data_IF_626161513786
#
_entry.id   IF_626161513786
#
_cell.length_a   1.000
_cell.length_b   1.000
_cell.length_c   1.000
_cell.angle_alpha   90.00
_cell.angle_beta   90.00
_cell.angle_gamma   90.00
#
_symmetry.space_group_name_H-M   'P 1'
#
loop_
_entity.id
_entity.type
_entity.pdbx_description
1 polymer ?
#
# COMPACT_ATOMS: atom_id res chain seq x y z
N UNK A 1 -11.56 -9.61 -6.57
CA UNK A 1 -12.45 -8.52 -6.09
C UNK A 1 -12.09 -7.77 -4.80
N UNK A 2 -12.31 -6.93 -4.54
CA UNK A 2 -10.93 -6.14 -3.70
C UNK A 2 -11.53 -6.25 -2.24
N UNK A 3 -10.20 -7.09 -1.23
CA UNK A 3 -10.87 -7.34 -0.12
C UNK A 3 -9.60 -6.22 0.66
N UNK A 4 -9.73 -6.46 2.08
CA UNK A 4 -8.88 -5.36 3.14
C UNK A 4 -8.03 -4.04 2.52
N UNK A 5 -9.16 -3.46 1.82
CA UNK A 5 -9.24 -2.15 1.28
C UNK A 5 -8.54 -0.97 2.93
N UNK A 6 -7.76 -0.17 2.74
CA UNK A 6 -7.41 0.78 3.22
C UNK A 6 -7.44 2.28 2.40
N UNK A 7 -7.95 3.21 2.93
CA UNK A 7 -7.94 4.58 2.59
C UNK A 7 -7.48 5.81 2.87
N UNK A 8 -6.83 6.70 2.08
CA UNK A 8 -6.15 7.49 2.59
C UNK A 8 -6.10 9.04 1.72
N UNK A 9 -6.63 10.64 2.06
CA UNK A 9 -6.24 11.11 1.40
C UNK A 9 -5.32 12.16 0.76
N UNK A 10 -5.30 12.88 -0.40
CA UNK A 10 -3.74 13.89 -0.33
C UNK A 10 -4.15 15.39 -0.24
N UNK A 11 -3.08 16.24 -0.08
CA UNK A 11 -3.36 17.52 0.07
C UNK A 11 -4.45 18.02 -0.71
N UNK A 12 -5.19 17.69 -1.71
CA UNK A 12 -6.22 17.79 -2.04
C UNK A 12 -7.28 17.09 -2.23
N UNK A 13 -7.84 16.33 -1.11
CA UNK A 13 -8.85 15.60 -0.36
C UNK A 13 -9.22 14.33 -1.42
N UNK A 14 -8.08 14.16 -2.14
CA UNK A 14 -8.45 13.24 -3.51
C UNK A 14 -8.37 12.09 -2.82
N UNK A 15 -9.42 11.05 -3.15
CA UNK A 15 -8.76 10.13 -2.04
C UNK A 15 -8.36 8.95 -2.89
N UNK A 16 -7.04 8.09 -1.96
CA UNK A 16 -6.13 7.05 -2.37
C UNK A 16 -6.51 5.30 -1.75
N UNK A 17 -6.47 4.70 -2.83
CA UNK A 17 -6.98 3.20 -1.72
C UNK A 17 -6.13 2.13 -2.38
N UNK A 18 -6.08 1.57 -1.30
CA UNK A 18 -5.08 0.25 -1.45
C UNK A 18 -5.76 -1.02 -1.36
N UNK A 19 -5.84 -2.31 -1.92
CA UNK A 19 -6.92 -3.01 -1.80
C UNK A 19 -5.82 -4.60 -2.47
N UNK A 20 -6.06 -5.67 -2.06
CA UNK A 20 -6.14 -7.03 -2.44
C UNK A 20 -7.47 -7.23 -3.40
N UNK A 21 -6.64 -7.31 -4.88
CA UNK A 21 -7.40 -8.28 -5.32
C UNK A 21 -7.69 -9.74 -5.87
N UNK A 22 -8.35 -10.47 -5.22
CA UNK A 22 -8.96 -11.89 -5.01
C UNK A 22 -8.74 -12.81 -6.11
N UNK A 23 -9.09 -12.00 -7.76
CA UNK A 23 -9.42 -12.09 -9.12
C UNK A 23 -7.27 -12.94 -9.68
N UNK A 24 -7.19 -11.93 -9.06
CA UNK A 24 -5.35 -12.34 -8.93
C UNK A 24 -4.43 -12.13 -8.42
N UNK A 25 -4.42 -12.14 -7.12
CA UNK A 25 -3.84 -12.23 -5.79
C UNK A 25 -2.71 -10.82 -5.92
N UNK A 26 -3.28 -10.13 -6.61
CA UNK A 26 -2.16 -8.33 -6.40
C UNK A 26 -2.61 -7.63 -5.17
N UNK A 27 -1.48 -7.01 -5.00
CA UNK A 27 -1.78 -5.58 -4.47
C UNK A 27 -2.38 -4.49 -5.41
N UNK A 28 -3.42 -4.01 -5.32
CA UNK A 28 -3.55 -2.74 -6.24
C UNK A 28 -3.93 -1.46 -5.46
N UNK A 29 -3.60 -0.68 -6.22
CA UNK A 29 -3.97 0.73 -5.50
C UNK A 29 -4.68 1.80 -6.68
N UNK A 30 -5.88 2.16 -6.00
CA UNK A 30 -6.39 3.09 -7.01
C UNK A 30 -6.70 4.57 -6.18
N UNK A 31 -6.79 5.76 -7.15
CA UNK A 31 -6.73 7.07 -6.95
C UNK A 31 -7.62 7.65 -7.55
N UNK A 32 -8.43 8.87 -7.38
CA UNK A 32 -8.93 10.19 -8.23
C UNK A 32 -7.72 11.00 -8.38
N UNK A 33 -8.04 11.05 -9.76
CA UNK A 33 -6.81 12.25 -10.45
C UNK A 33 -8.13 13.57 -10.58
N UNK A 34 -8.55 13.65 -10.18
CA UNK A 34 -9.74 14.99 -10.38
C UNK A 34 -11.14 14.98 -10.63
N UNK A 35 -10.78 13.80 -11.97
CA UNK A 35 -11.87 13.77 -12.97
C UNK A 35 -12.23 12.28 -13.79
N UNK A 36 -11.53 11.16 -12.83
CA UNK A 36 -11.20 9.93 -13.21
C UNK A 36 -10.38 9.03 -11.60
N UNK A 37 -10.90 7.86 -11.91
CA UNK A 37 -10.47 6.51 -10.94
C UNK A 37 -9.21 6.17 -12.13
N UNK A 38 -7.93 6.22 -11.53
CA UNK A 38 -6.91 5.66 -11.85
C UNK A 38 -6.82 4.26 -11.30
N UNK A 39 -5.92 3.29 -11.95
CA UNK A 39 -5.94 1.82 -10.57
C UNK A 39 -4.45 1.43 -11.52
N UNK A 40 -3.51 0.83 -10.27
CA UNK A 40 -2.44 0.20 -10.86
C UNK A 40 -1.99 -0.83 -10.12
N UNK A 41 -1.64 -2.13 -10.39
CA UNK A 41 -0.84 -3.06 -9.61
C UNK A 41 0.78 -2.32 -9.34
N UNK A 42 0.80 -2.66 -7.50
CA UNK A 42 2.04 -2.48 -7.47
C UNK A 42 2.75 -3.77 -6.91
N UNK A 43 2.14 -5.04 -6.51
CA UNK A 43 3.06 -5.61 -6.45
C UNK A 43 1.94 -6.87 -7.12
N UNK A 44 2.74 -8.14 -7.90
CA UNK A 44 2.02 -9.20 -8.33
C UNK A 44 2.77 -10.51 -8.52
N UNK A 45 3.77 -10.39 -7.50
CA UNK A 45 4.52 -11.22 -7.15
C UNK A 45 4.16 -12.25 -5.94
N UNK A 46 3.49 -13.19 -6.84
CA UNK A 46 2.48 -13.87 -5.83
C UNK A 46 1.22 -13.59 -4.96
N UNK A 47 1.24 -14.54 -3.63
CA UNK A 47 -0.95 -13.88 -3.25
C UNK A 47 0.07 -12.59 -2.03
N UNK A 48 -0.06 -11.35 -2.74
CA UNK A 48 0.22 -10.41 -1.83
C UNK A 48 -0.71 -9.14 -2.20
N UNK A 49 -0.48 -8.68 -0.69
CA UNK A 49 -1.64 -7.12 -0.85
C UNK A 49 -2.48 -6.94 0.33
N UNK A 50 -2.39 -8.52 1.09
CA UNK A 50 -3.63 -8.77 2.05
C UNK A 50 -3.14 -7.70 3.55
N UNK A 51 -4.17 -7.56 4.52
CA UNK A 51 -4.24 -6.61 5.06
C UNK A 51 -3.40 -5.37 4.55
N UNK A 52 -3.39 -4.78 3.73
CA UNK A 52 -2.85 -3.79 3.46
C UNK A 52 -3.04 -2.36 3.82
N UNK A 53 -2.32 -1.67 4.57
CA UNK A 53 -2.80 -0.18 4.85
C UNK A 53 -2.07 0.74 4.20
N UNK A 54 -2.39 1.55 4.13
CA UNK A 54 -1.90 3.28 3.29
C UNK A 54 -1.88 4.22 4.10
N UNK A 55 -1.24 5.12 4.04
CA UNK A 55 -0.26 6.62 4.37
C UNK A 55 -0.42 7.58 3.31
N UNK A 56 -0.30 8.62 2.88
CA UNK A 56 -0.09 9.67 2.18
C UNK A 56 0.27 10.99 2.72
N UNK A 57 1.82 10.83 2.15
CA UNK A 57 2.57 12.46 2.97
C UNK A 57 1.79 13.41 2.34
N UNK A 58 1.06 14.08 2.73
CA UNK A 58 0.12 15.28 2.88
C UNK A 58 1.26 16.58 2.30
N UNK A 59 2.21 16.34 2.58
CA UNK A 59 3.49 17.49 1.99
C UNK A 59 4.05 16.98 0.36
N UNK A 60 4.11 15.92 0.54
CA UNK A 60 4.72 16.03 -0.87
C UNK A 60 3.90 14.80 -1.78
N UNK A 61 2.63 14.33 -1.30
CA UNK A 61 1.73 13.28 -1.81
C UNK A 61 2.28 12.21 -2.61
N UNK A 62 3.73 11.79 -1.64
CA UNK A 62 4.09 10.37 -1.63
C UNK A 62 3.04 9.62 -1.29
N UNK A 63 3.03 8.50 -1.79
CA UNK A 63 2.10 6.92 -0.76
C UNK A 63 3.12 5.93 -0.64
N UNK A 64 2.63 5.40 1.03
CA UNK A 64 3.20 4.79 1.46
C UNK A 64 2.41 3.70 1.61
N UNK A 65 2.60 2.27 1.52
CA UNK A 65 1.72 0.80 1.53
C UNK A 65 2.63 -0.01 2.13
N UNK A 66 1.89 -0.54 3.66
CA UNK A 66 2.50 -2.11 4.21
C UNK A 66 1.59 -2.80 3.77
N UNK A 67 1.61 -4.24 3.62
CA UNK A 67 1.24 -5.15 2.99
C UNK A 67 1.77 -6.83 3.46
N UNK A 68 1.00 -7.64 3.89
CA UNK A 68 1.83 -9.33 3.54
C UNK A 68 2.03 -9.64 2.25
N UNK A 69 2.53 -10.29 2.20
CA UNK A 69 3.28 -11.77 1.46
C UNK A 69 2.31 -12.76 1.70
N UNK A 70 1.05 -13.70 1.72
CA UNK A 70 0.64 -14.70 2.28
C UNK A 70 1.51 -15.49 2.08
N UNK A 71 1.88 -16.28 1.07
CA UNK A 71 2.71 -17.20 0.49
C UNK A 71 3.64 -17.78 1.81
N UNK A 72 4.35 -16.59 2.41
CA UNK A 72 5.42 -16.70 3.38
C UNK A 72 5.31 -16.07 4.29
N UNK A 73 4.89 -15.09 3.99
CA UNK A 73 4.17 -14.63 5.60
C UNK A 73 4.84 -13.19 5.80
N UNK A 74 5.53 -12.60 4.89
CA UNK A 74 6.82 -11.46 4.79
C UNK A 74 5.63 -10.32 4.79
N UNK A 75 6.10 -9.41 6.21
CA UNK A 75 6.10 -7.80 5.83
C UNK A 75 6.72 -7.17 5.06
N UNK A 76 5.97 -6.69 3.66
CA UNK A 76 6.31 -5.90 2.92
C UNK A 76 5.84 -4.36 2.78
N UNK A 77 6.51 -3.51 2.38
CA UNK A 77 6.34 -2.06 2.05
C UNK A 77 6.79 -1.35 0.66
N UNK A 78 5.62 -1.01 0.43
CA UNK A 78 5.94 -0.27 -1.20
C UNK A 78 5.69 1.41 -0.88
N UNK A 79 6.67 1.97 -1.39
CA UNK A 79 6.07 3.29 -1.31
C UNK A 79 6.52 4.15 -3.47
N UNK A 80 5.60 5.38 -3.49
CA UNK A 80 5.14 6.00 -4.73
C UNK A 80 6.56 7.23 -4.07
N UNK A 81 7.62 7.71 -4.80
CA UNK A 81 8.47 8.54 -4.89
C UNK A 81 8.13 9.96 -5.46
N UNK A 82 7.02 10.15 -6.71
CA UNK A 82 6.81 10.79 -7.53
C UNK A 82 6.75 9.88 -9.40
N UNK A 83 7.24 9.25 -9.48
CA UNK A 83 7.31 8.43 -10.43
C UNK A 83 7.62 6.85 -10.93
N UNK A 84 8.05 6.20 -9.80
CA UNK A 84 7.73 4.70 -10.15
C UNK A 84 7.33 4.21 -8.31
N UNK A 85 7.05 3.18 -8.52
CA UNK A 85 6.91 2.44 -7.11
C UNK A 85 8.29 1.40 -6.93
N UNK A 86 8.78 1.73 -5.34
CA UNK A 86 9.39 0.90 -5.54
C UNK A 86 8.78 0.06 -3.67
N UNK A 87 9.56 -1.33 -4.05
CA UNK A 87 8.91 -2.50 -2.90
C UNK A 87 10.18 -3.05 -2.13
N UNK A 88 10.38 -3.10 -1.11
CA UNK A 88 10.93 -4.05 -0.24
C UNK A 88 10.23 -4.99 0.91
N UNK A 89 11.04 -6.46 1.17
CA UNK A 89 10.44 -6.43 2.43
C UNK A 89 11.22 -6.29 4.02
N UNK A 90 10.67 -5.90 4.49
CA UNK A 90 10.90 -5.34 5.76
C UNK A 90 11.07 -6.30 6.90
N UNK A 91 10.60 -7.26 6.86
CA UNK A 91 10.65 -8.68 7.76
C UNK A 91 10.24 -9.50 6.48
N UNK A 92 11.31 -10.68 6.80
CA UNK A 92 11.46 -11.94 6.53
C UNK A 92 11.40 -13.15 7.00
N UNK A 93 11.39 -12.94 8.62
CA UNK A 93 11.22 -13.97 9.51
C UNK A 93 9.90 -15.43 9.34
N UNK A 94 8.65 -14.92 9.12
CA UNK A 94 7.38 -15.33 8.87
C UNK A 94 6.53 -15.27 10.02
N UNK A 95 5.15 -14.97 9.97
CA UNK A 95 4.32 -14.59 10.83
C UNK A 95 4.30 -13.73 11.54
N UNK A 96 4.74 -12.06 10.97
CA UNK A 96 4.74 -10.96 11.13
C UNK A 96 3.93 -9.48 9.93
N UNK A 97 3.44 -10.37 8.88
CA UNK A 97 2.60 -9.08 8.20
C UNK A 97 1.43 -8.90 8.06
N UNK A 98 0.76 -10.02 9.08
CA UNK A 98 -0.73 -9.84 8.82
C UNK A 98 -0.86 -8.71 9.73
N UNK A 99 -2.19 -7.92 9.88
CA UNK A 99 -2.92 -6.93 9.97
C UNK A 99 -1.84 -5.74 10.33
N UNK A 100 -1.03 -5.36 9.02
CA UNK A 100 -0.35 -4.84 9.66
C UNK A 100 -0.74 -3.18 9.43
N UNK A 101 -0.49 -1.99 10.27
CA UNK A 101 -0.76 -0.79 10.04
C UNK A 101 0.32 0.01 9.68
N UNK A 102 -0.07 1.12 8.66
CA UNK A 102 1.38 2.20 8.32
C UNK A 102 0.67 3.40 8.75
N UNK A 103 1.58 4.25 9.84
CA UNK A 103 1.39 5.73 9.85
C UNK A 103 2.86 6.80 9.36
N UNK A 104 2.52 7.91 9.47
CA UNK A 104 4.00 8.64 8.68
C UNK A 104 3.98 9.64 10.07
N UNK A 105 5.15 10.26 10.58
CA UNK A 105 5.58 10.72 11.27
C UNK A 105 5.67 12.18 10.46
N UNK A 106 5.65 13.71 10.93
CA UNK A 106 5.82 14.63 10.49
C UNK A 106 6.95 15.08 8.88
N UNK A 107 8.00 14.11 9.33
CA UNK A 107 8.97 13.93 7.84
C UNK A 107 8.49 13.47 6.79
N UNK A 108 7.30 12.58 6.97
CA UNK A 108 7.02 11.11 5.70
C UNK A 108 7.63 10.26 6.17
N UNK A 109 8.04 10.25 6.91
CA UNK A 109 8.80 8.38 7.84
C UNK A 109 7.89 7.70 8.11
N UNK A 110 7.94 6.69 7.49
CA UNK A 110 6.92 5.52 8.01
C UNK A 110 7.13 4.51 9.14
N UNK A 111 6.04 4.65 10.05
CA UNK A 111 6.25 3.41 11.35
C UNK A 111 5.20 3.17 10.71
N UNK A 112 6.06 1.47 10.61
CA UNK A 112 4.91 -0.01 10.30
C UNK A 112 4.73 -0.88 11.54
N UNK A 113 3.65 -1.77 12.01
CA UNK A 113 3.15 -2.26 12.90
C UNK A 113 2.59 -3.43 12.66
#
# INVERSE_FOLDING_TARGET
VGYFSSIDVDNQNRPHISYYDTSTDDLKYAYWDGSMWQIEVIDQSGDVGRWTSIAVDTNTNNVHISYCHEGNRDLKYSKWDGSIWTTETVDASGNRGEYTCIDLDSYGNPHIS
#
